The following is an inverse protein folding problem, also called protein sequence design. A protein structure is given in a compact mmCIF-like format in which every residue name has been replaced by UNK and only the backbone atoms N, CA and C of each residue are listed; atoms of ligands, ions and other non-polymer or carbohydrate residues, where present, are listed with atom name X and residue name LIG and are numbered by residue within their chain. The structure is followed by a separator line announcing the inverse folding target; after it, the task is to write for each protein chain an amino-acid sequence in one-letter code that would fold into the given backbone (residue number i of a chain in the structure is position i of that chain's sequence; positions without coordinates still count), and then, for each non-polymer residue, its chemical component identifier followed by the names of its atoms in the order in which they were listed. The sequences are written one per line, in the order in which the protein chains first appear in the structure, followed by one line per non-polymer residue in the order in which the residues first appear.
data_IF_325666504374
#
_entry.id   IF_325666504374
#
_cell.length_a   1.000
_cell.length_b   1.000
_cell.length_c   1.000
_cell.angle_alpha   90.00
_cell.angle_beta   90.00
_cell.angle_gamma   90.00
#
_symmetry.space_group_name_H-M   'P 1'
#
loop_
_entity.id
_entity.type
_entity.pdbx_description
1 polymer ?
#
# COMPACT_ATOMS: atom_id res chain seq x y z
N UNK A 1 18.46 -20.02 3.92
CA UNK A 1 19.39 -18.74 4.94
C UNK A 1 19.48 -19.36 5.88
N UNK A 2 21.35 -19.55 6.43
CA UNK A 2 21.48 -20.12 7.49
C UNK A 2 21.33 -19.73 9.12
N UNK A 3 21.41 -18.40 9.18
CA UNK A 3 21.29 -17.38 10.42
C UNK A 3 20.32 -17.01 10.89
N UNK A 4 19.54 -16.82 10.84
CA UNK A 4 18.08 -16.49 11.05
C UNK A 4 17.68 -15.67 12.28
N UNK A 5 17.57 -14.85 12.48
CA UNK A 5 17.08 -13.83 13.78
C UNK A 5 15.26 -13.89 13.82
N UNK A 6 14.87 -13.83 15.12
CA UNK A 6 13.28 -13.64 15.34
C UNK A 6 13.17 -12.50 16.39
N UNK A 7 12.89 -11.44 15.57
CA UNK A 7 12.35 -10.03 16.29
C UNK A 7 10.81 -10.62 16.88
N UNK A 8 11.04 -10.18 17.76
CA UNK A 8 9.30 -10.12 17.89
C UNK A 8 9.03 -8.49 18.80
N UNK A 9 8.00 -8.07 18.54
CA UNK A 9 7.54 -6.52 18.99
C UNK A 9 6.49 -6.86 19.93
N UNK A 10 6.63 -6.08 21.56
CA UNK A 10 5.61 -6.48 22.24
C UNK A 10 4.96 -5.17 22.16
N UNK A 11 4.79 -4.20 21.57
CA UNK A 11 3.98 -2.99 21.72
C UNK A 11 2.43 -3.25 20.31
N UNK A 12 1.69 -2.62 20.38
CA UNK A 12 0.39 -2.66 19.92
C UNK A 12 -0.21 -3.85 20.86
N UNK A 13 -0.22 -4.44 21.60
CA UNK A 13 -1.23 -5.27 22.38
C UNK A 13 -0.68 -6.86 22.60
N UNK A 14 0.35 -6.96 21.65
CA UNK A 14 1.24 -8.27 20.99
C UNK A 14 1.48 -8.51 22.77
N UNK A 15 2.23 -7.71 23.35
CA UNK A 15 3.05 -8.24 24.81
C UNK A 15 1.70 -8.23 26.12
N UNK A 16 0.67 -7.47 25.69
CA UNK A 16 -0.42 -7.87 26.52
C UNK A 16 -1.42 -9.22 26.32
N UNK A 17 -1.47 -9.57 25.36
CA UNK A 17 -2.09 -10.83 25.14
C UNK A 17 -1.47 -12.28 24.74
N UNK A 18 -0.43 -12.20 24.72
CA UNK A 18 0.59 -13.11 24.01
C UNK A 18 1.44 -13.27 25.26
N UNK A 19 2.32 -14.39 25.30
CA UNK A 19 3.71 -14.60 26.43
C UNK A 19 4.82 -14.55 24.91
N UNK A 20 5.53 -13.82 25.68
CA UNK A 20 6.38 -13.65 24.60
C UNK A 20 7.59 -14.58 24.81
N UNK A 21 7.91 -15.31 26.63
CA UNK A 21 8.96 -16.02 26.49
C UNK A 21 8.81 -17.17 26.30
N UNK A 22 7.31 -17.89 25.79
CA UNK A 22 6.87 -19.09 25.09
C UNK A 22 7.16 -18.55 23.56
N UNK A 23 6.76 -17.35 23.02
CA UNK A 23 7.08 -17.32 21.44
C UNK A 23 8.55 -17.44 21.06
N UNK A 24 9.58 -16.74 21.87
CA UNK A 24 10.51 -17.12 21.69
C UNK A 24 11.13 -18.21 21.85
N UNK A 25 10.89 -18.63 22.92
CA UNK A 25 11.19 -20.58 22.95
C UNK A 25 10.47 -21.34 21.71
N UNK A 26 9.37 -21.14 21.30
CA UNK A 26 9.06 -21.59 19.83
C UNK A 26 9.75 -21.25 18.90
N UNK A 27 10.50 -20.08 18.88
CA UNK A 27 11.39 -19.52 17.53
C UNK A 27 13.07 -20.40 17.35
N UNK A 28 12.90 -20.52 19.01
CA UNK A 28 14.74 -21.27 19.30
C UNK A 28 14.21 -22.59 19.20
N UNK A 29 13.18 -23.34 19.03
CA UNK A 29 12.81 -24.82 18.61
C UNK A 29 12.45 -24.98 17.17
N UNK A 30 12.43 -23.65 16.75
CA UNK A 30 12.14 -23.82 15.29
C UNK A 30 13.32 -23.99 14.71
N UNK A 31 14.43 -23.56 15.03
CA UNK A 31 15.67 -23.70 14.67
C UNK A 31 16.22 -22.19 14.20
N UNK A 32 15.64 -20.95 15.64
CA UNK A 32 15.92 -19.66 15.16
C UNK A 32 17.70 -19.43 15.71
N UNK A 33 18.66 -18.82 15.15
CA UNK A 33 20.04 -18.85 15.96
C UNK A 33 19.78 -17.45 16.47
N UNK A 34 19.13 -16.78 16.27
CA UNK A 34 19.02 -15.76 17.70
C UNK A 34 17.17 -15.48 17.87
N UNK A 35 17.11 -14.94 18.94
CA UNK A 35 15.84 -14.05 19.36
C UNK A 35 16.00 -13.20 20.53
N UNK A 36 15.02 -12.16 19.95
CA UNK A 36 14.86 -10.88 20.69
C UNK A 36 13.70 -10.78 20.68
N UNK A 37 13.25 -10.01 21.93
CA UNK A 37 11.95 -9.23 21.78
C UNK A 37 12.51 -7.20 22.00
N UNK A 38 11.61 -6.56 22.01
CA UNK A 38 11.65 -4.96 21.88
C UNK A 38 10.29 -4.41 21.79
N UNK A 39 9.79 -3.26 22.70
CA UNK A 39 8.62 -2.39 22.35
C UNK A 39 9.41 -1.62 21.03
N UNK A 40 7.91 -1.31 20.42
CA UNK A 40 8.02 -0.66 18.89
C UNK A 40 9.32 -0.53 18.58
N UNK A 41 9.60 -2.00 17.98
CA UNK A 41 10.37 -2.50 16.37
C UNK A 41 10.88 -1.61 15.67
N UNK A 42 9.20 -1.01 15.17
CA UNK A 42 9.37 0.20 14.21
C UNK A 42 9.49 1.56 13.99
N UNK A 43 9.98 2.10 15.42
CA UNK A 43 10.79 3.41 15.63
C UNK A 43 12.26 3.27 15.51
N UNK A 44 12.73 4.47 15.05
CA UNK A 44 14.03 5.07 14.96
C UNK A 44 14.67 3.62 15.70
N UNK A 45 14.92 3.85 17.26
CA UNK A 45 15.21 3.28 17.84
C UNK A 45 15.40 1.92 18.33
N UNK A 46 13.94 1.20 17.77
CA UNK A 46 13.66 0.22 17.01
C UNK A 46 14.48 -0.58 16.07
N UNK A 47 14.58 0.16 14.75
CA UNK A 47 15.15 -0.16 13.86
C UNK A 47 16.71 -0.34 13.80
N UNK A 48 17.08 0.62 14.51
CA UNK A 48 18.75 0.59 15.27
C UNK A 48 19.53 -0.77 15.59
N UNK A 49 18.01 -1.03 17.00
CA UNK A 49 18.35 -2.04 17.27
C UNK A 49 18.34 -3.28 16.68
N UNK A 50 17.84 -3.48 15.81
CA UNK A 50 17.67 -4.75 14.59
C UNK A 50 18.60 -4.74 13.48
N UNK A 51 19.09 -3.47 13.41
CA UNK A 51 20.42 -3.61 12.83
C UNK A 51 21.40 -4.02 13.22
N UNK A 52 21.55 -3.71 14.78
CA UNK A 52 23.01 -3.71 15.20
C UNK A 52 23.25 -5.20 15.32
N UNK A 53 22.28 -6.11 15.71
CA UNK A 53 21.64 -7.31 15.95
C UNK A 53 22.25 -8.15 15.36
N UNK A 54 21.59 -7.83 13.78
CA UNK A 54 22.17 -8.41 12.60
C UNK A 54 23.64 -8.58 12.27
N UNK A 55 24.38 -7.15 12.27
CA UNK A 55 25.47 -7.39 12.31
C UNK A 55 26.28 -7.91 13.46
N UNK A 56 25.98 -7.41 14.42
CA UNK A 56 26.52 -8.46 15.91
C UNK A 56 26.59 -10.32 15.72
N UNK A 57 25.69 -10.45 15.27
CA UNK A 57 25.53 -12.10 15.25
C UNK A 57 25.91 -12.78 13.78
N UNK A 58 25.91 -11.59 12.78
CA UNK A 58 26.00 -12.20 11.36
C UNK A 58 24.71 -13.17 10.78
N UNK A 59 23.61 -12.40 10.81
CA UNK A 59 22.15 -12.35 10.54
C UNK A 59 22.13 -12.41 8.99
N UNK A 60 21.78 -13.76 8.19
CA UNK A 60 21.51 -13.51 6.94
C UNK A 60 20.33 -13.46 6.55
N UNK A 61 19.12 -13.58 7.48
CA UNK A 61 17.10 -13.20 7.33
C UNK A 61 17.23 -13.22 8.88
N UNK A 62 16.23 -12.50 8.84
CA UNK A 62 15.03 -11.94 10.44
C UNK A 62 13.83 -12.21 9.89
N UNK A 63 12.69 -12.49 10.78
CA UNK A 63 11.38 -12.92 11.20
C UNK A 63 11.03 -11.33 12.13
N UNK A 64 10.66 -10.53 11.14
CA UNK A 64 9.96 -9.54 12.11
C UNK A 64 8.72 -9.75 12.45
N UNK A 65 8.02 -10.26 13.61
CA UNK A 65 7.12 -10.86 14.25
C UNK A 65 6.38 -9.22 15.02
N UNK A 66 5.36 -9.18 14.39
CA UNK A 66 4.90 -7.45 14.46
C UNK A 66 3.84 -7.12 13.92
N UNK A 67 3.50 -5.59 13.17
CA UNK A 67 2.15 -5.63 12.46
C UNK A 67 2.37 -6.06 11.10
N UNK A 68 1.44 -5.85 10.64
CA UNK A 68 1.10 -6.07 9.11
C UNK A 68 2.65 -5.76 8.44
N UNK A 69 2.43 -6.57 7.03
CA UNK A 69 3.68 -6.54 5.96
C UNK A 69 3.20 -5.24 5.15
N UNK A 70 1.93 -4.96 4.93
CA UNK A 70 1.20 -4.09 4.24
C UNK A 70 1.67 -2.12 4.99
N UNK A 71 2.18 -2.20 6.04
CA UNK A 71 2.77 -0.87 6.03
C UNK A 71 4.18 -1.21 7.04
N UNK A 72 5.14 0.05 7.19
CA UNK A 72 6.73 0.35 7.28
C UNK A 72 7.11 -0.65 6.79
N UNK A 73 7.25 -0.96 5.22
CA UNK A 73 7.82 -1.89 4.21
C UNK A 73 9.41 -1.28 3.69
N UNK A 74 9.40 0.23 4.17
CA UNK A 74 10.40 0.98 4.16
C UNK A 74 11.23 0.92 5.65
N UNK A 75 10.63 1.28 6.59
CA UNK A 75 11.29 0.83 7.84
C UNK A 75 11.97 -0.83 7.75
N UNK A 76 11.36 -1.79 7.65
CA UNK A 76 11.65 -3.36 7.46
C UNK A 76 12.68 -3.70 6.58
N UNK A 77 13.48 -2.84 5.78
CA UNK A 77 14.14 -3.05 4.76
C UNK A 77 15.62 -3.03 5.26
N UNK A 78 16.30 -4.27 5.23
CA UNK A 78 17.77 -4.06 5.23
C UNK A 78 18.38 -4.70 4.48
N UNK A 79 19.76 -4.14 4.13
CA UNK A 79 20.85 -4.59 2.82
C UNK A 79 20.83 -5.98 3.03
N UNK A 80 21.05 -6.53 1.95
CA UNK A 80 21.38 -8.12 1.83
C UNK A 80 21.03 -9.31 3.15
N UNK A 81 19.67 -8.77 3.59
CA UNK A 81 19.41 -9.24 4.59
C UNK A 81 17.67 -10.14 4.17
N UNK A 82 17.67 -10.57 4.18
CA UNK A 82 16.32 -11.61 4.08
C UNK A 82 15.10 -11.49 4.81
N UNK A 83 13.71 -10.54 4.99
CA UNK A 83 13.01 -10.31 5.36
C UNK A 83 11.41 -10.81 5.70
N UNK A 84 10.84 -11.63 6.52
CA UNK A 84 9.71 -12.45 6.53
C UNK A 84 8.94 -11.31 8.12
N UNK A 85 7.72 -10.72 7.31
CA UNK A 85 6.58 -9.68 8.01
C UNK A 85 5.82 -10.57 8.70
N UNK A 86 6.05 -11.49 9.51
CA UNK A 86 5.40 -11.99 10.60
C UNK A 86 4.30 -11.45 10.92
N UNK A 87 3.06 -10.88 10.78
CA UNK A 87 1.85 -10.22 11.15
C UNK A 87 1.13 -10.59 12.29
N UNK A 88 2.04 -10.45 13.58
CA UNK A 88 1.11 -11.38 14.90
C UNK A 88 0.03 -10.33 15.41
N UNK A 89 -0.11 -9.03 14.73
CA UNK A 89 -0.75 -7.89 15.36
C UNK A 89 -2.44 -8.56 14.56
N UNK A 90 -2.07 -7.95 13.87
CA UNK A 90 -3.17 -7.91 12.64
C UNK A 90 -3.79 -9.46 12.23
N UNK A 91 -2.97 -10.62 12.21
CA UNK A 91 -3.29 -12.04 11.75
C UNK A 91 -3.62 -12.79 13.21
N UNK A 92 -2.93 -12.22 14.51
CA UNK A 92 -3.67 -13.16 15.28
C UNK A 92 -3.81 -12.22 16.01
N UNK A 93 -3.38 -11.27 17.21
CA UNK A 93 -3.99 -10.09 18.05
C UNK A 93 -5.54 -9.67 18.24
N UNK A 94 -5.58 -9.02 16.82
CA UNK A 94 -7.07 -7.92 15.97
C UNK A 94 -7.67 -9.08 15.68
N UNK A 95 -7.25 -9.96 15.18
CA UNK A 95 -8.58 -10.63 14.32
C UNK A 95 -8.94 -11.66 15.69
N UNK A 96 -8.74 -11.92 16.70
CA UNK A 96 -9.42 -12.92 17.50
C UNK A 96 -9.42 -12.15 18.65
N UNK A 97 -10.62 -12.01 19.19
CA UNK A 97 -11.34 -12.24 20.66
C UNK A 97 -12.41 -12.65 21.01
N UNK A 98 -12.41 -13.28 22.03
CA UNK A 98 -13.28 -14.22 22.66
C UNK A 98 -14.85 -13.58 22.46
N UNK A 99 -16.36 -13.94 22.21
CA UNK A 99 -17.08 -13.09 21.67
C UNK A 99 -18.18 -13.79 22.51
N UNK A 100 -18.62 -13.74 23.70
CA UNK A 100 -20.22 -14.32 24.27
C UNK A 100 -21.07 -13.80 23.32
N UNK A 101 -22.50 -15.01 24.23
CA UNK A 101 -23.62 -15.21 23.06
C UNK A 101 -24.30 -13.62 22.97
N UNK A 102 -23.92 -12.29 23.80
CA UNK A 102 -24.65 -11.75 23.56
C UNK A 102 -23.83 -10.64 23.07
N UNK A 103 -22.65 -11.15 21.68
CA UNK A 103 -21.58 -10.11 21.48
C UNK A 103 -21.06 -8.88 21.98
N UNK A 104 -20.76 -9.28 23.51
CA UNK A 104 -19.67 -9.00 24.19
C UNK A 104 -18.47 -9.61 24.08
N UNK A 105 -17.60 -8.71 24.00
CA UNK A 105 -15.96 -9.36 24.18
C UNK A 105 -15.36 -10.08 25.62
N UNK A 106 -15.43 -10.93 25.74
CA UNK A 106 -14.90 -11.50 26.89
C UNK A 106 -13.21 -11.12 27.58
N UNK A 107 -12.90 -11.73 28.01
CA UNK A 107 -11.44 -12.41 28.83
C UNK A 107 -10.29 -13.12 27.60
N UNK A 108 -9.49 -13.16 27.82
CA UNK A 108 -8.22 -14.08 26.61
C UNK A 108 -8.58 -15.32 27.50
N UNK A 109 -8.90 -15.21 29.19
CA UNK A 109 -8.78 -16.28 29.86
C UNK A 109 -10.37 -17.55 30.16
N UNK A 110 -11.34 -16.63 28.81
CA UNK A 110 -12.22 -17.44 28.79
C UNK A 110 -11.87 -18.55 28.45
N UNK A 111 -12.83 -19.86 28.87
CA UNK A 111 -12.98 -20.99 28.37
C UNK A 111 -13.83 -21.33 26.94
N UNK A 112 -13.62 -21.39 25.99
CA UNK A 112 -14.82 -21.95 25.10
C UNK A 112 -15.25 -23.63 24.81
N UNK A 113 -13.79 -24.52 25.55
CA UNK A 113 -13.88 -26.15 25.48
C UNK A 113 -13.28 -26.10 26.79
N UNK A 114 -13.98 -27.10 27.35
CA UNK A 114 -13.37 -27.84 28.50
C UNK A 114 -11.55 -27.49 28.62
N UNK A 115 -11.13 -27.03 29.66
CA UNK A 115 -9.90 -27.07 29.43
C UNK A 115 -8.66 -26.25 28.85
N UNK A 116 -9.66 -25.50 27.84
CA UNK A 116 -8.81 -24.73 26.76
C UNK A 116 -9.24 -23.14 26.39
N UNK A 117 -8.55 -22.13 26.94
CA UNK A 117 -8.87 -20.86 26.89
C UNK A 117 -8.73 -20.87 25.54
N UNK A 118 -9.03 -19.00 25.85
CA UNK A 118 -8.83 -18.26 24.26
C UNK A 118 -7.43 -17.92 23.99
N UNK A 119 -6.92 -17.76 25.33
CA UNK A 119 -5.82 -17.49 25.35
C UNK A 119 -4.40 -18.41 24.45
N UNK A 120 -4.97 -20.06 25.10
CA UNK A 120 -4.38 -21.15 24.91
C UNK A 120 -4.39 -21.23 22.93
N UNK A 121 -5.27 -20.91 22.71
CA UNK A 121 -5.63 -20.93 20.49
C UNK A 121 -4.88 -19.30 20.47
N UNK A 122 -4.92 -18.58 20.79
CA UNK A 122 -4.19 -17.22 20.38
C UNK A 122 -2.76 -17.84 20.52
N UNK A 123 -1.99 -18.52 21.64
CA UNK A 123 -0.55 -18.52 21.64
C UNK A 123 -0.25 -19.89 20.49
N UNK A 124 -1.36 -20.80 20.77
CA UNK A 124 -0.83 -21.85 18.94
C UNK A 124 -0.62 -20.92 17.67
N UNK A 125 -1.75 -20.44 17.89
CA UNK A 125 -1.78 -19.47 16.46
C UNK A 125 -0.49 -18.37 16.44
N UNK A 126 0.19 -17.90 17.63
CA UNK A 126 1.15 -17.07 17.39
C UNK A 126 2.28 -18.01 16.67
N UNK A 127 2.83 -19.03 17.53
CA UNK A 127 3.36 -20.28 18.02
C UNK A 127 3.73 -20.30 16.03
N UNK A 128 2.44 -21.08 15.58
CA UNK A 128 2.36 -21.14 14.37
C UNK A 128 2.74 -19.92 12.98
N UNK A 129 2.71 -19.05 13.46
CA UNK A 129 2.89 -17.98 12.14
C UNK A 129 5.00 -17.61 12.37
N UNK A 130 5.10 -17.65 13.37
CA UNK A 130 6.58 -18.16 14.04
C UNK A 130 7.57 -19.06 12.84
N UNK A 131 6.57 -20.27 13.63
CA UNK A 131 7.39 -21.43 13.03
C UNK A 131 7.25 -21.15 11.66
N UNK A 132 6.17 -20.83 10.85
CA UNK A 132 6.04 -20.80 9.49
C UNK A 132 6.83 -19.93 8.84
N UNK A 133 6.88 -18.67 9.66
CA UNK A 133 8.27 -17.48 9.29
C UNK A 133 9.29 -18.54 9.10
N UNK A 134 10.14 -18.70 10.16
CA UNK A 134 11.27 -19.71 10.26
C UNK A 134 11.57 -20.64 9.41
N UNK A 135 10.35 -21.54 8.99
CA UNK A 135 10.31 -22.39 8.01
C UNK A 135 10.92 -22.03 6.58
N UNK A 136 10.15 -20.80 6.34
CA UNK A 136 10.15 -19.98 5.10
C UNK A 136 11.62 -19.93 4.61
N UNK A 137 11.70 -18.76 5.91
CA UNK A 137 13.66 -18.36 5.89
C UNK A 137 14.47 -19.37 5.37
N UNK A 138 14.65 -20.54 6.44
CA UNK A 138 15.29 -21.28 6.03
C UNK A 138 15.25 -22.42 4.42
N UNK A 139 13.76 -22.07 3.86
CA UNK A 139 13.87 -22.84 2.85
C UNK A 139 14.31 -21.31 1.56
N UNK A 140 14.47 -20.52 1.89
CA UNK A 140 14.50 -19.05 0.92
C UNK A 140 15.94 -18.80 0.28
N UNK A 141 15.53 -18.44 -0.81
CA UNK A 141 16.81 -18.01 -1.53
C UNK A 141 16.80 -16.85 -1.91
N UNK A 142 17.36 -15.80 -1.96
CA UNK A 142 17.55 -14.49 -2.37
C UNK A 142 17.51 -14.45 -3.79
N UNK A 143 16.14 -13.75 -4.19
CA UNK A 143 16.20 -13.48 -5.63
C UNK A 143 17.02 -12.49 -6.54
N UNK A 144 17.79 -13.04 -7.48
CA UNK A 144 18.29 -11.83 -8.05
C UNK A 144 17.20 -11.11 -8.69
N UNK A 145 17.39 -9.54 -7.98
CA UNK A 145 16.64 -8.28 -8.78
C UNK A 145 16.46 -8.56 -10.41
N UNK A 146 15.43 -8.42 -10.90
CA UNK A 146 14.71 -7.96 -12.15
C UNK A 146 15.79 -6.97 -12.40
N UNK A 147 16.43 -6.85 -13.53
CA UNK A 147 16.83 -6.12 -14.33
C UNK A 147 16.19 -5.81 -15.42
N UNK A 148 15.38 -5.05 -15.73
CA UNK A 148 14.89 -4.86 -17.49
C UNK A 148 16.03 -4.45 -18.42
N UNK A 149 16.15 -5.54 -19.52
CA UNK A 149 16.90 -5.35 -20.73
C UNK A 149 16.32 -4.04 -21.46
N UNK A 150 15.15 -3.83 -21.47
CA UNK A 150 14.49 -2.24 -22.50
C UNK A 150 15.04 -1.31 -21.11
N UNK A 151 15.03 -0.11 -21.67
CA UNK A 151 15.12 1.18 -21.21
C UNK A 151 13.28 1.58 -20.26
N UNK A 152 13.48 1.32 -19.33
CA UNK A 152 12.42 1.65 -18.01
C UNK A 152 12.16 3.24 -19.10
N UNK A 153 10.23 3.39 -19.29
CA UNK A 153 9.80 4.93 -19.32
C UNK A 153 9.94 5.35 -18.82
N UNK A 154 9.73 6.62 -18.73
CA UNK A 154 9.47 7.91 -17.58
C UNK A 154 8.30 8.78 -18.11
N UNK A 155 7.88 8.27 -19.32
CA UNK A 155 6.58 9.25 -19.84
C UNK A 155 5.07 8.58 -18.51
N UNK A 156 4.73 9.06 -18.06
CA UNK A 156 3.34 9.65 -17.19
C UNK A 156 2.23 9.39 -18.28
N UNK A 157 1.27 8.33 -17.89
CA UNK A 157 0.20 8.17 -18.64
C UNK A 157 -1.22 8.65 -17.72
N UNK A 158 -1.79 9.91 -18.24
CA UNK A 158 -2.77 10.60 -16.81
C UNK A 158 -4.13 10.18 -18.20
N UNK A 159 -5.13 9.16 -17.46
CA UNK A 159 -6.10 8.73 -17.57
C UNK A 159 -7.64 9.87 -17.35
N UNK A 160 -8.45 10.65 -17.84
CA UNK A 160 -9.00 11.45 -17.57
C UNK A 160 -8.32 13.05 -17.55
N UNK A 161 -9.24 13.68 -18.43
CA UNK A 161 -9.25 15.42 -18.55
C UNK A 161 -9.63 16.19 -17.51
N UNK A 162 -10.33 15.60 -16.55
CA UNK A 162 -10.76 16.32 -15.15
C UNK A 162 -9.65 17.15 -14.53
N UNK A 163 -10.12 17.75 -13.35
CA UNK A 163 -9.69 18.95 -12.59
C UNK A 163 -8.14 18.20 -11.54
N UNK A 164 -8.43 17.27 -11.57
CA UNK A 164 -7.44 16.24 -10.77
C UNK A 164 -6.48 15.37 -11.81
N UNK A 165 -7.23 15.45 -13.06
CA UNK A 165 -6.24 14.65 -14.34
C UNK A 165 -5.28 16.39 -15.14
N UNK A 166 -5.41 17.31 -15.36
CA UNK A 166 -5.22 17.98 -15.44
C UNK A 166 -4.73 18.50 -13.99
N UNK A 167 -4.41 18.75 -13.09
CA UNK A 167 -3.41 18.72 -11.97
C UNK A 167 -2.38 18.04 -12.16
N UNK A 168 -2.22 16.82 -11.96
CA UNK A 168 -1.32 15.72 -12.41
C UNK A 168 -0.85 15.73 -13.79
N UNK A 169 -0.90 15.94 -14.78
CA UNK A 169 -0.70 15.99 -15.73
C UNK A 169 0.70 17.65 -15.57
N UNK A 170 -0.37 18.80 -15.18
CA UNK A 170 0.90 20.00 -14.83
C UNK A 170 2.36 19.37 -13.97
N UNK A 171 1.51 18.81 -12.73
CA UNK A 171 2.79 18.92 -11.57
C UNK A 171 3.98 17.63 -12.37
N UNK A 172 3.65 16.85 -12.93
CA UNK A 172 4.46 15.68 -13.66
C UNK A 172 5.16 16.73 -15.13
N UNK A 173 4.72 17.08 -15.90
CA UNK A 173 5.49 18.19 -16.70
C UNK A 173 6.53 19.15 -15.92
N UNK A 174 5.99 19.50 -14.80
CA UNK A 174 7.07 20.80 -14.16
C UNK A 174 8.02 19.85 -13.37
N UNK A 175 7.58 18.77 -12.98
CA UNK A 175 8.86 17.54 -11.80
C UNK A 175 9.88 17.26 -13.35
N UNK A 176 9.51 17.75 -14.40
CA UNK A 176 10.00 17.55 -15.78
C UNK A 176 9.65 16.07 -16.88
N UNK A 177 9.15 15.22 -16.13
CA UNK A 177 8.24 13.85 -17.01
C UNK A 177 7.63 14.50 -18.74
N UNK A 178 7.55 13.79 -18.98
CA UNK A 178 6.58 13.29 -20.67
C UNK A 178 5.44 13.29 -20.31
N UNK A 179 4.49 13.69 -20.37
CA UNK A 179 3.09 12.85 -20.03
C UNK A 179 1.86 12.77 -21.17
N UNK A 180 1.61 11.66 -21.37
CA UNK A 180 0.48 11.40 -22.32
C UNK A 180 -0.78 11.60 -21.36
N UNK A 181 -1.91 12.53 -21.94
CA UNK A 181 -3.35 12.49 -20.82
C UNK A 181 -4.25 12.41 -22.07
N UNK A 182 -4.75 10.89 -21.66
CA UNK A 182 -6.62 10.61 -22.30
C UNK A 182 -7.70 11.01 -22.08
N UNK A 183 -8.36 11.94 -22.46
CA UNK A 183 -9.52 11.96 -22.46
C UNK A 183 -10.81 11.96 -23.35
N UNK A 184 -11.75 10.64 -22.76
CA UNK A 184 -12.92 10.24 -23.42
C UNK A 184 -13.72 10.96 -24.18
N UNK A 185 -14.01 12.32 -23.24
CA UNK A 185 -14.60 13.61 -23.93
C UNK A 185 -13.83 14.66 -25.35
N UNK A 186 -14.86 15.07 -25.83
CA UNK A 186 -14.39 15.74 -26.79
C UNK A 186 -13.17 17.14 -26.43
N UNK A 187 -13.85 17.45 -24.94
CA UNK A 187 -13.43 18.79 -24.16
C UNK A 187 -12.38 18.64 -23.11
N UNK A 188 -11.82 19.31 -22.12
CA UNK A 188 -11.08 18.57 -20.90
C UNK A 188 -12.09 19.53 -20.23
N UNK A 189 -11.83 19.22 -18.75
CA UNK A 189 -12.32 19.81 -17.75
C UNK A 189 -13.39 19.14 -16.37
N UNK A 190 -13.91 18.26 -17.29
CA UNK A 190 -14.34 17.02 -16.33
C UNK A 190 -15.81 17.54 -16.35
N UNK A 191 -15.94 17.09 -15.21
CA UNK A 191 -17.87 17.62 -14.67
C UNK A 191 -17.33 18.91 -13.98
N UNK A 192 -16.35 19.62 -13.91
CA UNK A 192 -16.34 21.32 -13.27
C UNK A 192 -16.92 22.23 -14.68
N UNK A 193 -16.50 21.98 -15.77
CA UNK A 193 -16.36 22.61 -16.93
C UNK A 193 -17.71 22.60 -17.00
N UNK A 194 -18.46 21.56 -16.87
CA UNK A 194 -20.13 21.81 -17.11
C UNK A 194 -20.89 22.08 -15.84
N UNK A 195 -20.16 22.36 -14.40
CA UNK A 195 -20.91 23.15 -13.31
C UNK A 195 -21.64 24.73 -14.09
N UNK A 196 -22.41 25.10 -13.68
CA UNK A 196 -22.91 26.57 -13.42
C UNK A 196 -21.70 27.73 -12.69
N UNK A 197 -21.52 27.23 -11.67
CA UNK A 197 -20.85 27.62 -10.29
C UNK A 197 -20.55 26.42 -9.48
N UNK A 198 -19.33 27.24 -8.98
CA UNK A 198 -19.16 26.21 -7.42
C UNK A 198 -18.77 26.88 -6.29
N UNK A 199 -18.31 26.77 -4.99
CA UNK A 199 -18.15 28.11 -4.26
C UNK A 199 -16.75 28.06 -4.59
N UNK A 200 -16.37 29.21 -4.21
CA UNK A 200 -14.46 29.68 -4.28
C UNK A 200 -13.80 28.65 -3.36
N UNK A 201 -12.74 28.54 -4.31
CA UNK A 201 -11.91 27.29 -4.03
C UNK A 201 -10.84 28.02 -2.58
N UNK A 202 -11.12 29.40 -2.43
CA UNK A 202 -9.82 30.00 -1.00
C UNK A 202 -10.80 29.91 0.26
N UNK A 203 -10.16 30.00 0.89
CA UNK A 203 -10.76 30.27 2.73
C UNK A 203 -11.05 32.14 2.25
N UNK A 204 -12.46 32.59 2.34
CA UNK A 204 -13.66 32.11 3.29
C UNK A 204 -14.45 31.23 2.94
N UNK A 205 -14.60 30.79 1.26
CA UNK A 205 -15.49 29.85 0.46
C UNK A 205 -16.89 30.30 0.45
N UNK A 206 -16.85 32.41 0.40
CA UNK A 206 -18.01 32.37 1.08
C UNK A 206 -18.83 32.97 -0.91
N UNK A 207 -18.20 32.95 -1.84
CA UNK A 207 -18.96 33.40 -2.72
C UNK A 207 -19.22 32.06 -3.84
N UNK A 208 -20.20 32.68 -4.71
CA UNK A 208 -20.05 31.70 -5.66
C UNK A 208 -19.79 31.97 -6.64
N UNK A 209 -18.94 31.52 -7.49
CA UNK A 209 -17.96 31.73 -8.81
C UNK A 209 -17.99 30.59 -9.89
N UNK A 210 -17.91 31.04 -10.77
CA UNK A 210 -17.41 30.11 -12.31
C UNK A 210 -16.55 29.32 -11.79
N UNK A 211 -16.99 28.35 -12.89
CA UNK A 211 -16.12 27.39 -12.63
C UNK A 211 -14.46 27.29 -13.22
N UNK A 212 -13.65 27.62 -12.13
CA UNK A 212 -12.19 27.34 -12.57
C UNK A 212 -11.60 26.38 -12.80
N UNK A 213 -11.97 25.57 -14.15
CA UNK A 213 -11.15 25.41 -14.63
C UNK A 213 -10.38 25.62 -15.88
N UNK A 214 -10.41 26.89 -16.34
CA UNK A 214 -9.78 27.28 -17.64
C UNK A 214 -8.35 27.39 -17.88
N UNK A 215 -7.98 27.89 -16.78
CA UNK A 215 -6.62 28.18 -16.60
C UNK A 215 -5.99 26.59 -16.63
N UNK A 216 -6.23 25.33 -15.95
CA UNK A 216 -5.37 24.01 -16.54
C UNK A 216 -5.93 24.08 -17.55
N UNK A 217 -6.65 23.89 -18.05
CA UNK A 217 -7.07 23.58 -19.38
C UNK A 217 -5.97 24.30 -20.23
N UNK A 218 -5.95 25.41 -20.32
CA UNK A 218 -4.73 26.46 -21.18
C UNK A 218 -3.28 25.83 -20.60
N UNK A 219 -3.12 25.74 -19.51
CA UNK A 219 -1.48 25.29 -19.25
C UNK A 219 -1.06 23.53 -19.31
N UNK A 220 -2.33 23.27 -19.89
CA UNK A 220 -2.39 21.45 -20.03
C UNK A 220 -1.60 21.46 -21.89
N UNK A 221 -2.66 22.38 -22.90
CA UNK A 221 -2.83 22.51 -24.10
C UNK A 221 -1.38 23.21 -24.45
N UNK A 222 -1.28 24.34 -23.78
CA UNK A 222 0.53 24.73 -24.87
C UNK A 222 1.63 24.48 -23.25
N UNK A 223 1.69 22.93 -22.58
CA UNK A 223 2.36 22.75 -22.61
C UNK A 223 3.33 21.39 -23.57
N UNK A 224 4.47 21.89 -23.85
CA UNK A 224 5.11 20.58 -25.07
C UNK A 224 5.34 19.50 -24.68
N UNK A 225 5.59 19.52 -23.20
CA UNK A 225 5.65 17.82 -22.75
C UNK A 225 4.21 17.20 -22.47
N UNK A 226 3.36 17.49 -22.69
CA UNK A 226 1.77 16.98 -22.48
C UNK A 226 1.19 16.92 -23.43
N UNK A 227 1.25 15.69 -24.25
CA UNK A 227 0.46 15.34 -25.46
C UNK A 227 -0.77 14.79 -25.00
N UNK A 228 -1.68 15.38 -25.52
CA UNK A 228 -3.60 15.31 -25.07
C UNK A 228 -4.00 14.37 -26.40
N UNK A 229 -4.86 13.51 -25.72
CA UNK A 229 -5.68 12.77 -26.51
C UNK A 229 -7.36 12.83 -25.61
N UNK A 230 -7.85 13.58 -26.99
CA UNK A 230 -9.29 14.02 -26.59
C UNK A 230 -10.04 12.96 -27.69
N UNK A 231 -11.71 13.17 -27.10
CA UNK A 231 -12.18 11.91 -27.74
C UNK A 231 -11.36 10.46 -27.95
N UNK A 232 -10.79 9.88 -27.00
CA UNK A 232 -9.96 8.69 -26.35
C UNK A 232 -9.98 8.05 -25.51
N UNK A 233 -9.83 6.61 -25.85
CA UNK A 233 -9.60 5.69 -24.41
C UNK A 233 -8.64 4.88 -24.47
N UNK A 234 -8.37 4.71 -23.54
CA UNK A 234 -7.40 3.32 -23.08
C UNK A 234 -8.37 2.35 -23.24
N UNK A 235 -7.76 1.22 -23.98
CA UNK A 235 -8.55 0.22 -24.31
C UNK A 235 -7.56 -1.15 -23.90
N UNK A 236 -6.14 -1.04 -23.31
CA UNK A 236 -5.70 -1.66 -22.44
C UNK A 236 -4.36 -1.53 -22.16
N UNK A 237 -3.87 -1.88 -20.94
CA UNK A 237 -2.52 -1.55 -20.27
C UNK A 237 -1.99 -2.95 -20.33
N UNK A 238 -1.02 -3.20 -20.76
CA UNK A 238 0.10 -4.75 -20.49
C UNK A 238 1.10 -4.45 -20.00
N UNK A 239 1.98 -5.15 -19.45
CA UNK A 239 3.30 -5.10 -18.87
C UNK A 239 3.27 -4.64 -17.53
N UNK A 240 4.02 -3.93 -17.12
CA UNK A 240 4.83 -3.92 -15.48
C UNK A 240 5.17 -2.20 -14.94
N UNK A 241 5.36 -2.08 -13.84
CA UNK A 241 5.59 -0.67 -13.84
C UNK A 241 6.79 -0.45 -14.50
N UNK A 242 6.99 1.07 -15.01
CA UNK A 242 8.22 1.28 -16.08
C UNK A 242 8.14 0.60 -17.20
N UNK A 243 7.57 -0.51 -17.51
CA UNK A 243 7.44 -1.23 -19.04
C UNK A 243 5.93 -1.45 -19.53
N UNK A 244 4.95 -0.25 -19.24
CA UNK A 244 3.48 -0.45 -19.35
C UNK A 244 3.52 -0.27 -20.98
N UNK A 245 2.50 -1.34 -21.41
CA UNK A 245 2.33 -1.46 -22.83
C UNK A 245 1.03 -0.64 -23.02
N UNK A 246 0.60 0.30 -23.28
CA UNK A 246 -0.72 0.79 -23.12
C UNK A 246 -1.38 0.94 -24.58
N UNK A 247 -2.42 1.01 -25.01
CA UNK A 247 -3.04 0.87 -26.32
C UNK A 247 -4.46 2.02 -26.18
N UNK A 248 -3.96 2.93 -27.14
CA UNK A 248 -4.87 4.20 -26.68
C UNK A 248 -5.83 3.73 -28.18
N UNK A 249 -7.64 4.12 -27.96
CA UNK A 249 -8.04 4.27 -28.98
C UNK A 249 -8.54 5.62 -29.36
N UNK A 250 -8.38 6.23 -30.48
CA UNK A 250 -8.55 7.18 -30.74
C UNK A 250 -9.30 7.45 -32.21
N UNK A 251 -10.65 7.73 -32.03
CA UNK A 251 -11.70 7.68 -32.94
C UNK A 251 -11.71 6.11 -33.80
N UNK A 252 -11.02 4.90 -33.16
CA UNK A 252 -11.56 3.95 -33.88
C UNK A 252 -9.90 3.64 -34.35
N UNK A 253 -8.71 4.04 -33.83
CA UNK A 253 -7.60 3.46 -34.56
C UNK A 253 -6.78 3.49 -32.93
N UNK A 254 -6.35 2.34 -32.94
CA UNK A 254 -5.36 1.78 -32.11
C UNK A 254 -4.28 2.39 -32.12
N UNK A 255 -3.24 3.31 -30.86
CA UNK A 255 -2.25 3.82 -31.05
C UNK A 255 -1.59 2.99 -29.60
N UNK A 256 -0.41 2.60 -29.99
CA UNK A 256 0.60 1.71 -28.91
C UNK A 256 1.61 2.67 -28.02
N UNK A 257 1.78 2.76 -26.76
CA UNK A 257 2.70 4.01 -25.99
C UNK A 257 2.92 3.39 -24.89
N UNK A 258 4.42 3.19 -24.90
CA UNK A 258 5.20 2.94 -23.66
C UNK A 258 5.37 3.77 -22.74
N UNK A 259 4.61 3.51 -21.59
CA UNK A 259 4.33 4.20 -20.47
C UNK A 259 5.43 3.30 -19.02
N UNK A 260 5.37 4.41 -18.03
CA UNK A 260 6.08 4.01 -17.08
C UNK A 260 5.66 4.07 -15.61
N UNK A 261 4.80 4.92 -15.71
CA UNK A 261 3.53 5.24 -14.92
C UNK A 261 2.31 5.78 -14.91
N UNK A 262 1.23 4.67 -14.51
CA UNK A 262 -0.08 5.29 -14.85
C UNK A 262 -1.06 6.26 -13.53
N UNK A 263 -1.30 7.41 -13.99
CA UNK A 263 -2.33 7.91 -12.67
C UNK A 263 -3.54 8.01 -13.44
N UNK A 264 -4.79 7.39 -12.32
CA UNK A 264 -6.26 6.98 -12.49
C UNK A 264 -7.05 8.12 -12.39
N UNK A 265 -7.24 8.93 -13.13
CA UNK A 265 -8.49 10.05 -12.55
C UNK A 265 -9.23 10.34 -13.15
N UNK A 266 -9.76 9.08 -13.70
CA UNK A 266 -11.08 8.80 -14.46
C UNK A 266 -12.59 9.53 -14.02
N UNK A 267 -12.78 10.76 -13.11
CA UNK A 267 -13.94 11.24 -12.61
C UNK A 267 -14.80 10.63 -11.95
N UNK A 268 -15.16 11.16 -11.40
CA UNK A 268 -16.37 10.63 -10.04
C UNK A 268 -17.74 10.68 -10.93
N UNK A 269 -18.92 10.15 -10.49
CA UNK A 269 -20.42 10.29 -10.79
C UNK A 269 -20.84 11.26 -9.56
N UNK A 270 -21.49 11.68 -9.65
CA UNK A 270 -23.28 12.39 -9.12
C UNK A 270 -23.65 10.96 -8.40
N UNK A 271 -23.76 11.48 -7.28
CA UNK A 271 -24.89 10.62 -6.82
C UNK A 271 -26.24 10.16 -7.12
N UNK A 272 -26.93 9.56 -7.02
CA UNK A 272 -28.42 9.29 -8.04
C UNK A 272 -29.22 10.00 -6.24
N UNK A 273 -29.79 11.04 -6.57
CA UNK A 273 -30.29 11.54 -5.44
C UNK A 273 -31.92 10.80 -5.54
N UNK A 274 -32.16 10.48 -6.42
CA UNK A 274 -33.40 9.59 -6.22
C UNK A 274 -33.28 8.00 -5.39
N UNK A 275 -32.03 7.69 -4.76
CA UNK A 275 -32.07 6.63 -4.27
C UNK A 275 -31.78 7.08 -2.69
N UNK A 276 -31.80 8.37 -2.45
CA UNK A 276 -31.91 8.81 -0.98
C UNK A 276 -33.48 8.73 -0.39
N UNK A 277 -33.61 7.77 0.23
CA UNK A 277 -35.19 7.20 0.96
C UNK A 277 -35.95 8.15 1.71
N UNK A 278 -35.10 9.63 2.53
CA UNK A 278 -35.16 10.11 3.39
C UNK A 278 -34.09 11.30 3.13
N UNK A 279 -34.19 12.65 3.04
CA UNK A 279 -33.17 13.62 2.92
C UNK A 279 -31.97 13.69 4.02
N UNK A 280 -31.33 12.51 4.06
CA UNK A 280 -29.53 12.42 4.90
C UNK A 280 -30.38 11.99 6.29
#
# INVERSE_FOLDING_TARGET
MEKIGVFICTSCDIGNRLDIAELENAAREQGAAAVYSKEFLCSKEGRAFIEEKIQQDGLDAVSICACSSRVNYDVFNFENVAVDRTSLREGVVWSRFPVGEEGNILEDTAEYVEGVSFKDELMALAKDYIRMSVAKLQSYKMPEPFKPEEEISKTILVIGGGVAGLTAAIEAANAGYEVVLVEKEKELGGFVAKMKAHCEVNHPYKNIVPPVVGELISQVENNEKIKVYKGATVASISGMPGLFNVKINVGGKEEEVKIGSVVLAAGFKPYDASKLTDLG
#
